data_IF_431966461517
#
_entry.id   IF_431966461517
#
_cell.length_a   1.000
_cell.length_b   1.000
_cell.length_c   1.000
_cell.angle_alpha   90.00
_cell.angle_beta   90.00
_cell.angle_gamma   90.00
#
_symmetry.space_group_name_H-M   'P 1'
#
loop_
_entity.id
_entity.type
_entity.pdbx_description
1 polymer ?
#
# COMPACT_ATOMS: atom_id res chain seq x y z
N UNK A 1 13.99 -11.75 -21.56
CA UNK A 1 13.40 -12.86 -20.48
C UNK A 1 12.00 -11.69 -20.42
N UNK A 2 11.80 -10.23 -19.70
CA UNK A 2 10.42 -10.16 -18.81
C UNK A 2 9.36 -9.77 -19.93
N UNK A 3 10.09 -8.47 -21.12
CA UNK A 3 9.19 -8.61 -22.19
C UNK A 3 8.39 -9.71 -23.06
N UNK A 4 9.54 -10.96 -23.05
CA UNK A 4 9.21 -12.13 -23.39
C UNK A 4 7.64 -12.71 -22.98
N UNK A 5 7.97 -12.48 -21.24
CA UNK A 5 6.73 -13.29 -20.70
C UNK A 5 5.18 -12.20 -20.80
N UNK A 6 5.14 -11.34 -21.03
CA UNK A 6 4.41 -9.68 -21.43
C UNK A 6 3.67 -10.23 -22.71
N UNK A 7 4.66 -10.85 -23.86
CA UNK A 7 4.01 -11.30 -24.81
C UNK A 7 3.43 -12.53 -25.01
N UNK A 8 3.78 -13.39 -24.14
CA UNK A 8 3.33 -14.91 -23.76
C UNK A 8 4.00 -15.75 -24.79
N UNK A 9 5.87 -15.28 -25.25
CA UNK A 9 6.28 -15.70 -26.82
C UNK A 9 7.52 -16.22 -25.69
N UNK A 10 7.57 -17.17 -24.57
CA UNK A 10 8.97 -17.81 -23.97
C UNK A 10 9.78 -18.54 -24.74
N UNK A 11 10.84 -18.47 -24.83
CA UNK A 11 11.77 -18.98 -25.81
C UNK A 11 12.72 -19.77 -24.57
N UNK A 12 13.26 -21.19 -24.91
CA UNK A 12 13.67 -22.35 -23.79
C UNK A 12 14.71 -21.68 -23.47
N UNK A 13 15.50 -20.42 -23.42
CA UNK A 13 16.54 -19.50 -22.64
C UNK A 13 16.22 -19.06 -21.44
N UNK A 14 14.82 -17.83 -21.72
CA UNK A 14 14.78 -17.88 -21.02
C UNK A 14 13.46 -18.18 -19.36
N UNK A 15 13.07 -19.71 -20.21
CA UNK A 15 12.63 -20.82 -19.66
C UNK A 15 13.50 -21.00 -18.49
N UNK A 16 14.77 -21.40 -18.97
CA UNK A 16 15.87 -21.82 -18.23
C UNK A 16 16.81 -20.82 -17.24
N UNK A 17 16.51 -19.58 -17.73
CA UNK A 17 16.65 -18.74 -17.09
C UNK A 17 15.86 -18.56 -15.26
N UNK A 18 14.62 -18.56 -15.62
CA UNK A 18 13.43 -18.68 -14.37
C UNK A 18 13.61 -19.58 -13.51
N UNK A 19 13.83 -20.64 -14.07
CA UNK A 19 13.63 -22.40 -13.16
C UNK A 19 15.48 -22.04 -12.39
N UNK A 20 16.68 -21.43 -13.06
CA UNK A 20 17.80 -20.82 -12.07
C UNK A 20 17.38 -20.16 -11.23
N UNK A 21 16.53 -19.10 -11.36
CA UNK A 21 16.21 -18.09 -10.06
C UNK A 21 15.53 -18.99 -8.66
N UNK A 22 14.74 -20.07 -9.01
CA UNK A 22 14.74 -20.84 -7.64
C UNK A 22 15.65 -21.09 -6.41
N UNK A 23 16.66 -20.45 -6.13
CA UNK A 23 17.88 -20.33 -5.48
C UNK A 23 17.47 -19.71 -4.53
N UNK A 24 17.70 -20.08 -2.93
CA UNK A 24 17.53 -19.36 -2.03
C UNK A 24 18.53 -17.87 -2.06
N UNK A 25 17.36 -16.57 -1.85
CA UNK A 25 18.17 -15.61 -1.76
C UNK A 25 18.02 -14.84 -0.02
N UNK A 26 19.08 -14.34 -0.25
CA UNK A 26 19.31 -13.89 1.40
C UNK A 26 20.58 -12.73 0.95
N UNK A 27 19.71 -11.80 2.04
CA UNK A 27 20.11 -10.10 2.66
C UNK A 27 20.65 -9.79 3.07
N UNK A 28 22.10 -9.07 3.58
CA UNK A 28 22.16 -8.85 4.71
C UNK A 28 22.41 -7.53 5.34
N UNK A 29 21.24 -6.96 4.69
CA UNK A 29 20.56 -5.81 5.37
C UNK A 29 19.27 -5.63 6.53
N UNK A 30 18.93 -7.12 6.71
CA UNK A 30 18.02 -7.60 7.62
C UNK A 30 16.66 -7.76 6.97
N UNK A 31 16.33 -6.68 5.84
CA UNK A 31 15.32 -6.82 4.80
C UNK A 31 15.26 -7.91 4.50
N UNK A 32 13.89 -8.75 4.83
CA UNK A 32 13.52 -10.29 4.40
C UNK A 32 13.17 -9.81 2.87
N UNK A 33 13.11 -11.15 1.72
CA UNK A 33 12.42 -11.14 0.71
C UNK A 33 10.90 -10.88 0.71
N UNK A 34 10.47 -9.83 -0.17
CA UNK A 34 8.68 -9.87 -0.25
C UNK A 34 8.17 -11.09 -1.27
N UNK A 35 7.69 -11.89 -0.52
CA UNK A 35 7.03 -12.85 -1.11
C UNK A 35 5.60 -12.32 -1.77
N UNK A 36 5.41 -13.32 -3.22
CA UNK A 36 4.25 -12.64 -3.90
C UNK A 36 3.16 -13.59 -4.19
N UNK A 37 2.06 -13.57 -3.87
CA UNK A 37 1.24 -15.02 -3.96
C UNK A 37 -0.20 -14.55 -4.61
N UNK A 38 -0.52 -15.39 -5.29
CA UNK A 38 -1.55 -14.97 -6.21
C UNK A 38 -3.13 -14.97 -5.48
N UNK A 39 -3.63 -15.37 -4.14
CA UNK A 39 -4.53 -14.73 -3.63
C UNK A 39 -4.27 -14.17 -2.46
N UNK A 40 -4.95 -13.50 -1.29
CA UNK A 40 -5.00 -12.61 -0.80
C UNK A 40 -4.98 -13.25 0.50
N UNK A 41 -5.68 -14.41 0.36
CA UNK A 41 -5.43 -15.59 1.70
C UNK A 41 -4.42 -16.09 1.97
N UNK A 42 -3.48 -16.05 0.84
CA UNK A 42 -2.00 -16.58 0.97
C UNK A 42 -1.40 -15.67 1.56
N UNK A 43 -1.35 -14.50 1.03
CA UNK A 43 -0.40 -13.14 1.77
C UNK A 43 -0.82 -13.45 3.23
N UNK A 44 -1.87 -13.14 3.40
CA UNK A 44 -2.95 -12.40 4.90
C UNK A 44 -1.98 -14.10 5.74
N UNK A 45 -2.14 -15.24 5.44
CA UNK A 45 -1.47 -16.40 6.14
C UNK A 45 0.13 -16.60 6.20
N UNK A 46 1.24 -16.32 4.81
CA UNK A 46 2.04 -15.86 5.12
C UNK A 46 2.80 -14.80 6.25
N UNK A 47 2.34 -13.46 6.22
CA UNK A 47 2.42 -12.35 7.18
C UNK A 47 2.08 -12.59 8.53
N UNK A 48 1.07 -13.55 8.90
CA UNK A 48 0.97 -13.92 9.80
C UNK A 48 1.63 -14.59 10.29
N UNK A 49 2.04 -15.44 9.93
CA UNK A 49 3.02 -16.78 10.35
C UNK A 49 4.47 -15.79 10.80
N UNK A 50 4.97 -14.84 9.56
CA UNK A 50 6.32 -13.97 9.86
C UNK A 50 5.45 -13.58 11.58
N UNK A 51 4.34 -12.46 11.14
CA UNK A 51 4.29 -11.90 12.31
C UNK A 51 4.27 -12.37 14.09
N UNK A 52 4.04 -14.12 14.02
CA UNK A 52 3.89 -14.81 15.09
C UNK A 52 5.24 -15.26 15.47
N UNK A 53 6.52 -15.74 14.79
CA UNK A 53 7.51 -15.95 14.77
C UNK A 53 8.31 -15.11 15.07
N UNK A 54 8.22 -14.00 14.82
CA UNK A 54 8.72 -12.47 15.26
C UNK A 54 8.47 -12.39 17.53
N UNK A 55 9.45 -12.01 17.81
CA UNK A 55 9.73 -12.19 19.34
C UNK A 55 9.04 -10.91 19.79
N UNK A 56 8.79 -10.82 21.23
CA UNK A 56 7.74 -9.54 21.72
C UNK A 56 6.46 -9.37 21.38
N UNK A 57 5.87 -8.77 22.29
CA UNK A 57 4.30 -8.91 22.40
C UNK A 57 3.67 -8.09 21.39
N UNK A 58 2.37 -8.32 21.06
CA UNK A 58 1.72 -7.89 19.97
C UNK A 58 0.89 -6.55 20.26
N UNK A 59 1.01 -6.07 19.58
CA UNK A 59 0.25 -4.57 19.85
C UNK A 59 -0.41 -4.30 18.34
N UNK A 60 -2.05 -4.48 19.80
CA UNK A 60 -3.27 -3.84 18.00
C UNK A 60 -3.90 -2.90 18.15
N UNK A 61 -4.13 -1.97 16.83
CA UNK A 61 -4.56 -0.88 16.46
C UNK A 61 -5.70 -1.03 15.94
N UNK A 62 -6.77 -0.53 16.63
CA UNK A 62 -8.03 -1.17 16.21
C UNK A 62 -8.42 0.70 15.19
N UNK A 63 -8.81 0.63 14.13
CA UNK A 63 -9.66 1.51 12.89
C UNK A 63 -10.67 2.21 13.74
N UNK A 64 -10.86 3.76 14.25
CA UNK A 64 -12.11 4.58 14.56
C UNK A 64 -12.88 4.73 13.31
N UNK A 65 -13.97 4.36 13.01
CA UNK A 65 -14.92 4.14 11.58
C UNK A 65 -16.21 4.92 12.26
N UNK A 66 -16.68 5.87 11.51
CA UNK A 66 -17.71 6.81 11.30
C UNK A 66 -18.53 6.96 10.51
N UNK A 67 -19.96 6.48 10.36
CA UNK A 67 -20.73 6.26 9.19
C UNK A 67 -20.44 7.96 8.28
N UNK A 68 -20.44 7.80 6.68
CA UNK A 68 -20.08 8.99 6.19
C UNK A 68 -21.53 9.40 5.61
N UNK A 69 -21.77 10.37 4.58
CA UNK A 69 -22.65 10.81 3.72
C UNK A 69 -22.86 10.13 2.32
N UNK A 70 -23.46 10.26 2.19
CA UNK A 70 -24.12 9.52 0.19
C UNK A 70 -23.49 10.94 -0.54
N UNK A 71 -24.13 10.41 -1.43
CA UNK A 71 -23.81 12.08 -2.66
C UNK A 71 -24.85 13.14 -2.08
N UNK A 72 -25.72 12.52 -1.53
CA UNK A 72 -27.20 13.30 -1.22
C UNK A 72 -27.43 14.35 -0.28
N UNK A 73 -26.33 13.55 0.91
CA UNK A 73 -26.39 14.47 2.31
C UNK A 73 -27.16 13.43 3.21
N UNK A 74 -27.47 12.40 2.65
CA UNK A 74 -27.82 11.17 3.72
C UNK A 74 -27.06 10.18 4.40
N UNK A 75 -26.85 10.29 5.80
CA UNK A 75 -26.24 9.48 6.74
C UNK A 75 -26.40 7.85 5.87
N UNK A 76 -24.94 7.44 5.99
CA UNK A 76 -25.29 5.83 5.75
C UNK A 76 -25.28 4.92 6.96
N UNK A 77 -26.29 3.76 6.66
CA UNK A 77 -25.97 3.12 7.92
C UNK A 77 -24.76 2.65 7.96
N UNK A 78 -24.25 1.59 9.22
CA UNK A 78 -23.39 0.76 9.55
C UNK A 78 -23.00 -0.40 8.59
N UNK A 79 -24.13 -0.85 7.98
CA UNK A 79 -24.30 -2.19 7.06
C UNK A 79 -23.24 -1.73 5.67
N UNK A 80 -24.08 0.04 5.12
CA UNK A 80 -23.71 0.20 4.15
C UNK A 80 -21.84 0.55 4.21
N UNK A 81 -21.63 1.40 5.40
CA UNK A 81 -20.00 1.97 5.82
C UNK A 81 -19.55 0.66 5.80
N UNK A 82 -19.84 -0.54 6.54
CA UNK A 82 -18.66 -1.76 6.45
C UNK A 82 -18.57 -1.84 5.07
N UNK A 83 -19.68 -2.45 4.40
CA UNK A 83 -19.57 -2.74 2.74
C UNK A 83 -18.98 -1.86 2.06
N UNK A 84 -18.58 -1.19 2.65
CA UNK A 84 -17.49 0.60 1.58
C UNK A 84 -16.43 0.33 2.30
N UNK A 85 -16.14 -0.11 3.05
CA UNK A 85 -14.45 -0.19 3.90
C UNK A 85 -13.79 -1.37 3.49
N UNK A 86 -14.69 -2.43 3.44
CA UNK A 86 -14.19 -3.89 2.86
C UNK A 86 -13.47 -3.93 1.93
N UNK A 87 -13.25 -2.28 1.22
CA UNK A 87 -13.11 -2.16 -0.53
C UNK A 87 -11.61 -1.67 -0.26
N UNK A 88 -11.37 -1.42 0.83
CA UNK A 88 -10.17 -0.56 1.10
C UNK A 88 -9.07 -1.72 1.33
N UNK A 89 -7.98 -0.97 1.24
CA UNK A 89 -6.68 -1.90 1.62
C UNK A 89 -6.12 -2.33 2.78
N UNK A 90 -6.71 -1.19 3.56
CA UNK A 90 -6.59 -0.99 5.25
C UNK A 90 -7.37 -1.95 6.12
N UNK A 91 -6.83 -2.90 7.09
CA UNK A 91 -8.14 -3.41 7.67
C UNK A 91 -7.91 -2.90 8.67
N UNK A 92 -9.91 -3.37 9.34
CA UNK A 92 -10.24 -2.91 10.92
C UNK A 92 -8.50 -2.81 12.02
N UNK A 93 -8.19 -3.82 12.00
CA UNK A 93 -7.35 -3.83 13.01
C UNK A 93 -5.86 -4.76 12.24
N UNK A 94 -5.23 -3.66 12.88
CA UNK A 94 -3.28 -4.29 12.72
C UNK A 94 -2.73 -4.40 13.43
N UNK A 95 -2.35 -5.85 14.01
CA UNK A 95 -1.81 -6.00 14.95
C UNK A 95 0.45 -6.04 14.65
N UNK A 96 0.97 -5.57 14.97
CA UNK A 96 2.40 -5.49 14.76
C UNK A 96 3.31 -5.78 15.74
N UNK A 97 4.65 -6.15 16.27
CA UNK A 97 5.36 -6.72 17.03
C UNK A 97 6.91 -5.80 16.64
N UNK A 98 7.75 -5.76 17.40
CA UNK A 98 8.96 -5.27 16.92
C UNK A 98 9.78 -6.11 16.16
N UNK A 99 10.81 -5.34 15.14
CA UNK A 99 10.95 -5.88 13.69
C UNK A 99 10.04 -6.35 13.19
N UNK A 100 8.95 -6.35 12.56
CA UNK A 100 7.69 -6.74 11.80
C UNK A 100 8.24 -5.48 10.63
N UNK A 101 8.22 -6.07 9.40
CA UNK A 101 7.99 -5.59 8.12
C UNK A 101 6.59 -4.70 7.45
N UNK A 102 6.81 -3.31 7.63
CA UNK A 102 5.47 -3.03 7.05
C UNK A 102 5.81 -2.12 5.60
N UNK A 103 4.48 -1.91 5.17
CA UNK A 103 4.61 -1.04 4.12
C UNK A 103 3.79 0.16 4.13
N UNK A 104 4.15 1.37 3.50
CA UNK A 104 3.15 2.88 3.26
C UNK A 104 2.09 2.41 2.55
N UNK A 105 0.62 2.65 2.78
CA UNK A 105 -0.19 2.48 1.59
C UNK A 105 -0.94 3.62 1.48
N UNK A 106 -0.54 4.69 1.87
CA UNK A 106 -1.28 5.90 1.59
C UNK A 106 0.28 7.02 1.97
N UNK A 107 0.56 7.64 0.49
CA UNK A 107 1.58 8.77 0.06
C UNK A 107 1.80 9.74 1.36
N UNK A 108 2.35 10.29 2.18
CA UNK A 108 2.41 11.26 2.94
C UNK A 108 2.79 12.78 1.77
N UNK A 109 2.25 13.31 1.58
CA UNK A 109 2.73 14.28 0.90
C UNK A 109 3.21 15.57 1.58
N UNK A 110 4.28 15.12 2.11
CA UNK A 110 5.06 16.32 3.19
C UNK A 110 5.04 17.96 2.14
N UNK A 111 4.65 19.27 2.73
CA UNK A 111 4.84 20.16 2.48
C UNK A 111 5.84 21.22 2.27
N UNK A 112 6.97 20.48 2.94
CA UNK A 112 8.08 20.93 2.91
C UNK A 112 9.06 20.96 2.30
N UNK A 113 9.12 19.76 1.13
CA UNK A 113 10.36 19.74 0.22
C UNK A 113 10.15 18.78 -1.23
N UNK A 114 8.71 19.85 -1.65
CA UNK A 114 8.61 19.57 -3.27
C UNK A 114 9.78 20.42 -3.59
N UNK A 115 10.80 19.74 -3.91
CA UNK A 115 11.86 20.42 -4.72
C UNK A 115 11.14 19.97 -6.35
N UNK A 116 10.94 20.79 -7.32
CA UNK A 116 10.06 20.62 -8.41
C UNK A 116 11.60 19.66 -9.38
N UNK A 117 11.13 19.03 -9.90
CA UNK A 117 12.12 18.26 -11.07
C UNK A 117 12.29 19.00 -12.09
N UNK A 118 13.52 19.68 -12.31
CA UNK A 118 14.25 20.50 -13.12
C UNK A 118 13.52 20.64 -14.73
N UNK A 119 12.27 20.74 -14.31
CA UNK A 119 10.96 21.19 -16.42
C UNK A 119 10.73 22.09 -15.86
N UNK A 120 11.32 23.82 -16.51
CA UNK A 120 10.87 24.61 -16.12
C UNK A 120 9.09 25.46 -16.94
N UNK A 121 8.72 25.30 -15.20
CA UNK A 121 7.21 25.68 -15.25
C UNK A 121 6.99 26.85 -15.06
N UNK A 122 6.61 27.21 -16.36
CA UNK A 122 6.71 29.20 -16.09
C UNK A 122 5.51 29.61 -14.99
N UNK A 123 6.21 30.59 -14.66
CA UNK A 123 5.30 31.22 -13.03
C UNK A 123 4.15 31.77 -13.34
N UNK A 124 3.42 31.47 -14.38
CA UNK A 124 1.86 32.04 -14.81
C UNK A 124 0.80 30.39 -14.55
N UNK A 125 1.54 29.58 -14.88
CA UNK A 125 1.14 28.01 -14.41
C UNK A 125 0.86 27.80 -13.07
N UNK A 126 1.58 28.54 -12.10
CA UNK A 126 1.98 27.97 -10.60
C UNK A 126 0.81 28.32 -9.81
N UNK A 127 0.12 29.65 -10.76
CA UNK A 127 -0.94 30.06 -9.97
C UNK A 127 -2.07 29.47 -9.92
N UNK A 128 -2.64 28.54 -11.17
CA UNK A 128 -3.70 27.91 -11.53
C UNK A 128 -4.31 26.68 -10.84
N UNK A 129 -2.64 25.49 -10.32
CA UNK A 129 -2.64 24.42 -9.47
C UNK A 129 -3.06 24.97 -7.79
N UNK A 130 -2.27 26.08 -7.72
CA UNK A 130 -2.72 25.92 -5.96
C UNK A 130 -3.22 27.51 -5.95
N UNK A 131 -4.39 27.74 -6.39
CA UNK A 131 -5.54 28.53 -5.88
C UNK A 131 -5.63 28.29 -4.37
N UNK A 132 -6.08 29.44 -3.72
CA UNK A 132 -5.82 30.06 -1.96
C UNK A 132 -6.71 29.35 -1.51
N UNK A 133 -6.72 28.45 -0.95
CA UNK A 133 -7.65 28.37 0.67
C UNK A 133 -7.15 27.34 1.64
N UNK A 134 -6.37 27.73 2.37
CA UNK A 134 -5.95 27.49 3.76
C UNK A 134 -6.80 26.81 4.53
N UNK A 135 -7.80 26.35 4.32
CA UNK A 135 -9.41 25.70 5.15
C UNK A 135 -8.75 24.34 5.67
N UNK A 136 -8.45 23.61 6.98
CA UNK A 136 -8.59 22.71 7.11
C UNK A 136 -10.01 22.28 7.18
N UNK A 137 -9.57 21.09 6.44
CA UNK A 137 -10.93 20.01 6.33
C UNK A 137 -10.82 19.20 6.62
N UNK A 138 -10.65 18.74 8.02
CA UNK A 138 -11.71 17.32 8.14
C UNK A 138 -12.81 17.33 7.70
N UNK A 139 -13.08 17.04 6.82
CA UNK A 139 -14.24 16.40 5.91
C UNK A 139 -14.31 14.98 5.78
N UNK A 140 -15.35 14.10 6.38
CA UNK A 140 -15.90 12.83 6.03
C UNK A 140 -15.46 11.99 5.09
N UNK A 141 -14.45 10.97 5.28
CA UNK A 141 -15.61 9.72 4.41
C UNK A 141 -15.10 8.58 5.21
#
# INVERSE_FOLDING_TARGET
>A
MLNEMRFGTMSESTTRAFKALSRSVTYDDGVQPTELFPHRADVDRANNNRLSSLPGDPHTYRAMDIPGEDVNGIPLNYLQMDRLLERLIVPKSVTLKVGAQVMLVKVRLDHREILPCSHTISPESRARLFGERLGWYYHQF
#
